data_IF_157035124679
#
_entry.id   IF_157035124679
#
_cell.length_a   1.000
_cell.length_b   1.000
_cell.length_c   1.000
_cell.angle_alpha   90.00
_cell.angle_beta   90.00
_cell.angle_gamma   90.00
#
_symmetry.space_group_name_H-M   'P 1'
#
loop_
_entity.id
_entity.type
_entity.pdbx_description
1 polymer ?
#
# COMPACT_ATOMS: atom_id res chain seq x y z
N UNK A 1 11.70 42.77 -9.78
CA UNK A 1 13.26 41.53 -9.09
C UNK A 1 12.72 41.63 -7.55
N UNK A 2 12.80 40.26 -7.12
CA UNK A 2 12.71 38.90 -7.90
C UNK A 2 12.52 38.33 -6.51
N UNK A 3 10.97 38.05 -6.43
CA UNK A 3 10.73 37.13 -4.97
C UNK A 3 10.83 35.53 -6.05
N UNK A 4 11.73 34.97 -5.45
CA UNK A 4 11.86 33.47 -5.97
C UNK A 4 12.63 32.42 -4.77
N UNK A 5 11.78 31.48 -4.62
CA UNK A 5 12.40 30.23 -3.82
C UNK A 5 12.27 30.09 -2.46
N UNK A 6 12.36 30.14 -1.64
CA UNK A 6 12.68 28.27 -0.64
C UNK A 6 11.32 27.59 -0.08
N UNK A 7 11.22 26.54 -0.14
CA UNK A 7 10.86 25.26 0.76
C UNK A 7 9.76 25.64 1.13
N UNK A 8 8.53 24.96 0.68
CA UNK A 8 8.36 23.77 0.25
C UNK A 8 8.52 22.23 1.03
N UNK A 9 7.32 22.01 1.59
CA UNK A 9 7.68 20.32 2.67
C UNK A 9 7.64 20.69 3.59
N UNK A 10 6.81 21.01 4.79
CA UNK A 10 6.84 20.41 5.76
C UNK A 10 6.51 19.22 6.12
N UNK A 11 7.57 17.84 5.84
CA UNK A 11 7.36 16.67 6.17
C UNK A 11 8.29 16.59 7.39
N UNK A 12 7.60 17.27 8.47
CA UNK A 12 7.92 16.85 9.89
C UNK A 12 7.41 15.52 10.30
N UNK A 13 7.79 14.08 9.94
CA UNK A 13 7.24 13.04 10.43
C UNK A 13 8.15 12.17 10.98
N UNK A 14 9.11 12.60 12.06
CA UNK A 14 10.02 11.92 12.54
C UNK A 14 10.33 9.93 12.68
N UNK A 15 11.06 9.76 12.69
CA UNK A 15 11.54 8.30 12.58
C UNK A 15 10.56 7.13 13.07
N UNK A 16 10.98 6.43 11.98
CA UNK A 16 12.08 4.83 12.04
C UNK A 16 12.84 4.26 11.44
N UNK A 17 14.19 4.36 11.51
CA UNK A 17 14.86 2.83 11.14
C UNK A 17 14.47 1.78 11.30
N UNK A 18 13.65 0.87 10.26
CA UNK A 18 13.38 -0.20 10.15
C UNK A 18 13.11 -0.79 8.43
N UNK A 19 14.15 -1.78 8.45
CA UNK A 19 14.60 -2.73 7.45
C UNK A 19 13.85 -2.72 5.79
N UNK A 20 13.79 -1.18 5.34
CA UNK A 20 14.07 -1.55 3.71
C UNK A 20 14.60 -0.44 3.37
N UNK A 21 14.58 -0.93 1.79
CA UNK A 21 15.44 -0.14 1.32
C UNK A 21 15.19 1.45 0.50
N UNK A 22 15.88 2.41 0.28
CA UNK A 22 15.06 3.35 0.35
C UNK A 22 14.73 3.18 -1.17
N UNK A 23 14.98 2.51 -1.98
CA UNK A 23 14.67 2.11 -4.04
C UNK A 23 13.29 1.75 -3.14
N UNK A 24 12.72 0.74 -2.33
CA UNK A 24 12.00 -0.02 -2.17
C UNK A 24 11.00 0.93 -1.56
N UNK A 25 10.91 1.92 -0.45
CA UNK A 25 9.74 3.10 -0.14
C UNK A 25 9.57 3.62 -1.23
N UNK A 26 10.58 3.95 -2.18
CA UNK A 26 10.05 4.95 -4.00
C UNK A 26 9.67 4.67 -4.21
N UNK A 27 9.61 3.12 -4.71
CA UNK A 27 8.75 2.52 -5.28
C UNK A 27 7.14 2.63 -5.18
N UNK A 28 6.82 1.81 -3.66
CA UNK A 28 6.28 1.68 -2.53
C UNK A 28 5.18 3.14 -3.05
N UNK A 29 6.08 4.46 -2.60
CA UNK A 29 5.36 5.58 -2.05
C UNK A 29 5.08 6.00 -3.96
N UNK A 30 5.74 5.74 -4.88
CA UNK A 30 5.49 6.28 -6.59
C UNK A 30 4.36 5.82 -6.51
N UNK A 31 4.43 3.86 -6.41
CA UNK A 31 3.18 3.39 -6.63
C UNK A 31 2.20 3.69 -6.02
N UNK A 32 2.30 3.95 -4.26
CA UNK A 32 0.82 4.41 -3.94
C UNK A 32 0.12 5.70 -4.84
N UNK A 33 1.09 6.51 -5.17
CA UNK A 33 0.63 8.07 -5.89
C UNK A 33 -0.16 7.93 -6.88
N UNK A 34 0.41 6.95 -7.83
CA UNK A 34 -0.05 6.52 -9.25
C UNK A 34 -1.46 6.23 -8.66
N UNK A 35 -1.52 5.27 -7.96
CA UNK A 35 -3.50 4.12 -7.63
C UNK A 35 -3.73 5.93 -6.82
N UNK A 36 -3.27 6.72 -6.13
CA UNK A 36 -4.12 7.81 -5.92
C UNK A 36 -4.67 9.01 -6.82
N UNK A 37 -3.77 9.57 -8.02
CA UNK A 37 -4.44 10.24 -9.30
C UNK A 37 -4.93 9.25 -10.08
N UNK A 38 -4.82 7.95 -10.46
CA UNK A 38 -5.75 7.59 -11.19
C UNK A 38 -6.99 6.71 -10.39
N UNK A 39 -8.42 8.05 -9.94
CA UNK A 39 -9.03 7.12 -9.49
C UNK A 39 -10.02 6.36 -10.23
N UNK A 40 -10.22 5.15 -9.89
CA UNK A 40 -11.13 3.82 -9.79
C UNK A 40 -11.06 3.23 -10.99
N UNK A 41 -10.52 3.71 -12.23
CA UNK A 41 -11.37 3.43 -13.74
C UNK A 41 -9.68 2.79 -14.63
N UNK A 42 -8.66 2.62 -14.34
CA UNK A 42 -7.66 2.64 -15.03
C UNK A 42 -6.26 1.84 -14.59
N UNK A 43 -6.55 1.52 -13.32
CA UNK A 43 -4.91 0.83 -13.10
C UNK A 43 -4.87 -0.58 -13.89
N UNK A 44 -4.11 -0.58 -15.00
CA UNK A 44 -4.02 -1.92 -15.19
C UNK A 44 -2.90 -2.65 -14.64
N UNK A 45 -3.01 -4.14 -14.09
CA UNK A 45 -2.11 -4.63 -13.42
C UNK A 45 -0.34 -4.46 -14.21
N UNK A 46 -0.42 -4.55 -15.31
CA UNK A 46 0.86 -4.31 -15.91
C UNK A 46 1.44 -3.29 -15.33
N UNK A 47 1.01 -2.28 -14.93
CA UNK A 47 1.72 -0.59 -14.67
C UNK A 47 2.27 -1.42 -13.47
N UNK A 48 1.23 -2.05 -12.36
CA UNK A 48 1.95 -2.19 -11.22
C UNK A 48 2.98 -3.59 -11.32
N UNK A 49 3.11 -4.38 -12.31
CA UNK A 49 4.27 -5.59 -12.09
C UNK A 49 4.92 -4.98 -12.65
N UNK A 50 5.23 -3.66 -13.36
CA UNK A 50 6.46 -3.20 -13.68
C UNK A 50 7.01 -3.07 -12.12
N UNK A 51 6.53 -1.99 -10.90
CA UNK A 51 7.18 -1.75 -9.85
C UNK A 51 7.41 -3.34 -9.16
N UNK A 52 6.49 -4.11 -9.01
CA UNK A 52 6.36 -5.44 -8.24
C UNK A 52 7.60 -6.03 -9.15
N UNK A 53 8.49 -5.89 -9.91
CA UNK A 53 9.29 -6.56 -10.43
C UNK A 53 10.82 -5.50 -10.08
N UNK A 54 10.90 -4.84 -9.50
CA UNK A 54 11.94 -3.79 -8.92
C UNK A 54 12.57 -4.02 -7.46
N UNK A 55 10.82 -4.52 -7.03
CA UNK A 55 10.84 -4.87 -5.76
C UNK A 55 11.42 -6.23 -5.20
N UNK A 56 12.78 -6.06 -4.27
CA UNK A 56 13.72 -7.71 -3.73
C UNK A 56 12.53 -8.65 -3.31
N UNK A 57 12.84 -9.62 -2.93
CA UNK A 57 12.22 -10.52 -2.18
C UNK A 57 12.76 -10.44 -1.00
N UNK A 58 11.73 -9.93 0.55
CA UNK A 58 12.54 -9.96 1.54
C UNK A 58 12.11 -8.72 2.53
N UNK A 59 11.54 -7.41 1.38
CA UNK A 59 11.49 -6.37 2.45
C UNK A 59 10.02 -6.18 2.72
N UNK A 60 9.91 -5.47 3.78
CA UNK A 60 8.51 -5.14 4.52
C UNK A 60 7.82 -4.47 4.02
N UNK A 61 7.44 -4.54 2.63
CA UNK A 61 6.51 -3.28 2.04
C UNK A 61 5.48 -2.82 2.77
N UNK A 62 4.79 -3.47 3.74
CA UNK A 62 3.30 -2.68 4.20
C UNK A 62 4.34 -1.60 5.47
N UNK A 63 5.30 -1.46 5.64
CA UNK A 63 6.08 -0.33 6.46
C UNK A 63 5.88 0.69 5.98
N UNK A 64 5.53 1.19 4.56
CA UNK A 64 5.01 2.25 3.89
C UNK A 64 3.90 2.88 3.98
N UNK A 65 3.66 4.00 4.54
CA UNK A 65 2.39 4.37 4.82
C UNK A 65 1.56 5.58 3.31
N UNK A 66 0.71 5.72 3.02
CA UNK A 66 0.70 7.20 2.12
C UNK A 66 0.49 8.07 2.76
N UNK A 67 0.20 9.19 2.11
CA UNK A 67 0.32 10.88 3.21
C UNK A 67 -1.30 10.11 3.95
N UNK A 68 -2.25 9.69 3.28
CA UNK A 68 -3.78 9.01 3.90
C UNK A 68 -3.29 8.52 5.13
N UNK A 69 -2.12 7.64 5.67
CA UNK A 69 -2.18 6.73 6.46
C UNK A 69 -2.42 5.49 6.18
N UNK A 70 -2.79 5.49 4.72
CA UNK A 70 -3.14 3.94 4.12
C UNK A 70 -1.57 3.26 3.19
N UNK A 71 -1.44 2.01 3.97
CA UNK A 71 -0.65 0.83 3.43
C UNK A 71 -1.20 0.14 1.94
N UNK A 72 0.23 -0.07 1.72
CA UNK A 72 -0.44 -0.80 -0.23
C UNK A 72 -1.07 -1.97 -0.03
N UNK A 73 -1.48 -2.94 1.01
CA UNK A 73 -2.71 -3.37 0.92
C UNK A 73 -4.02 -2.99 1.17
N UNK A 74 -4.01 -1.66 1.57
CA UNK A 74 -5.33 -1.28 2.04
C UNK A 74 -5.76 -0.91 0.78
N UNK A 75 -4.77 -0.12 0.05
CA UNK A 75 -4.82 0.44 -1.08
C UNK A 75 -5.95 -0.61 -2.77
N UNK A 76 -4.43 -1.70 -2.29
CA UNK A 76 -5.01 -2.90 -3.13
C UNK A 76 -6.46 -3.08 -3.21
N UNK A 77 -6.83 -3.32 -1.60
CA UNK A 77 -8.43 -3.53 -2.19
C UNK A 77 -8.84 -2.97 -2.19
N UNK A 78 -8.99 -1.35 -2.18
CA UNK A 78 -9.99 -0.24 -2.43
C UNK A 78 -10.10 -0.34 -4.08
N UNK A 79 -9.28 -0.39 -4.47
CA UNK A 79 -9.05 -1.05 -5.94
C UNK A 79 -9.66 -1.99 -6.24
N UNK A 80 -9.79 -3.18 -5.47
CA UNK A 80 -10.31 -4.29 -5.92
C UNK A 80 -9.64 -5.71 -6.91
N UNK A 81 -8.18 -5.09 -6.23
CA UNK A 81 -6.62 -5.63 -6.98
C UNK A 81 -6.65 -6.98 -6.70
N UNK A 82 -7.10 -8.32 -6.60
CA UNK A 82 -7.56 -9.36 -6.01
C UNK A 82 -5.65 -9.75 -6.32
N UNK A 83 -5.41 -9.90 -7.85
CA UNK A 83 -3.69 -10.21 -7.87
C UNK A 83 -2.69 -9.41 -7.19
N UNK A 84 -2.72 -7.92 -6.69
CA UNK A 84 -2.08 -7.11 -6.14
C UNK A 84 -2.20 -7.93 -4.75
N UNK A 85 -3.21 -8.16 -4.07
CA UNK A 85 -3.98 -8.54 -2.53
C UNK A 85 -2.94 -10.39 -2.79
N UNK A 86 -2.90 -10.71 -3.36
CA UNK A 86 -2.53 -12.31 -3.52
C UNK A 86 -0.99 -12.13 -3.55
N UNK A 87 -0.67 -11.32 -4.46
CA UNK A 87 1.05 -10.88 -4.34
C UNK A 87 1.63 -9.84 -3.24
N UNK A 88 0.83 -9.94 -2.45
CA UNK A 88 1.68 -8.88 -1.02
C UNK A 88 1.08 -9.93 0.18
N UNK A 89 0.34 -10.91 0.21
CA UNK A 89 0.23 -11.76 0.81
C UNK A 89 1.22 -13.13 1.21
N UNK A 90 1.22 -13.45 -0.37
CA UNK A 90 2.68 -14.37 -0.44
C UNK A 90 3.82 -14.00 0.11
N UNK A 91 4.03 -12.35 -0.12
CA UNK A 91 5.21 -11.93 0.83
C UNK A 91 5.30 -12.30 2.45
N UNK A 92 4.20 -13.03 2.73
CA UNK A 92 4.14 -13.18 4.07
C UNK A 92 3.83 -11.85 4.87
N UNK A 93 3.40 -11.02 4.78
CA UNK A 93 3.49 -9.49 5.47
C UNK A 93 1.84 -9.61 6.38
N UNK A 94 2.56 -8.80 7.00
CA UNK A 94 1.71 -8.67 8.22
C UNK A 94 0.29 -8.02 7.99
N UNK A 95 -1.19 -9.00 7.61
CA UNK A 95 -2.27 -8.69 7.26
C UNK A 95 -3.18 -7.57 8.59
N UNK A 96 -2.32 -7.68 9.56
CA UNK A 96 -3.38 -6.85 10.61
C UNK A 96 -2.87 -5.52 10.65
N UNK A 97 -1.41 -5.09 9.48
CA UNK A 97 -1.01 -3.97 9.78
C UNK A 97 -1.70 -2.70 9.54
N UNK A 98 -2.01 -1.99 9.97
CA UNK A 98 -2.65 -0.94 9.59
C UNK A 98 -3.07 -0.25 10.67
N UNK A 99 -2.78 1.59 10.64
CA UNK A 99 -3.15 2.05 11.81
C UNK A 99 -4.59 2.68 11.93
N UNK A 100 -5.60 2.53 11.04
CA UNK A 100 -6.68 3.40 11.13
C UNK A 100 -7.90 2.34 10.83
N UNK A 101 -7.98 1.93 9.89
CA UNK A 101 -8.68 0.85 9.37
C UNK A 101 -7.77 -0.82 9.02
N UNK A 102 -8.61 -1.98 9.96
CA UNK A 102 -8.30 -3.27 9.28
C UNK A 102 -8.86 -3.16 7.79
N UNK A 103 -7.74 -4.32 7.05
CA UNK A 103 -7.98 -4.50 5.86
C UNK A 103 -9.04 -5.18 5.49
N UNK A 104 -9.64 -5.77 6.36
CA UNK A 104 -10.82 -6.93 6.34
C UNK A 104 -11.93 -5.79 5.79
N UNK A 105 -11.91 -4.89 7.09
CA UNK A 105 -13.31 -3.82 7.11
C UNK A 105 -13.47 -2.88 5.67
N UNK A 106 -11.68 -2.68 5.08
CA UNK A 106 -12.21 -2.16 3.83
C UNK A 106 -13.29 -3.29 2.85
N UNK A 107 -12.19 -3.95 2.89
CA UNK A 107 -12.89 -5.71 1.76
C UNK A 107 -14.20 -5.52 1.95
N UNK A 108 -14.39 -5.94 3.34
CA UNK A 108 -16.73 -6.05 3.26
C UNK A 108 -17.06 -4.87 3.03
N UNK A 109 -16.69 -3.15 3.48
CA UNK A 109 -17.07 -2.26 2.60
C UNK A 109 -17.11 -2.36 0.93
N UNK A 110 -16.32 -2.87 0.80
CA UNK A 110 -16.15 -2.65 -1.22
C UNK A 110 -17.50 -4.16 -1.75
N UNK A 111 -17.57 -4.96 -0.69
CA UNK A 111 -18.31 -5.91 -0.88
C UNK A 111 -17.34 -7.16 -1.85
N UNK A 112 -16.36 -7.51 -1.72
CA UNK A 112 -15.23 -8.04 -2.12
C UNK A 112 -14.84 -9.85 -1.78
N UNK A 113 -15.69 -10.61 -1.57
CA UNK A 113 -15.70 -11.61 -1.41
C UNK A 113 -14.49 -12.18 -1.88
N UNK A 114 -13.80 -12.27 -2.79
CA UNK A 114 -12.24 -13.03 -3.39
C UNK A 114 -12.00 -12.54 -2.24
N UNK A 115 -11.60 -11.29 -2.04
CA UNK A 115 -10.84 -10.47 -1.48
C UNK A 115 -10.62 -10.67 0.37
N UNK A 116 -12.18 -10.85 1.31
CA UNK A 116 -11.89 -10.95 2.05
C UNK A 116 -11.94 -12.68 2.29
N UNK A 117 -12.20 -13.11 1.69
CA UNK A 117 -11.38 -14.74 1.57
C UNK A 117 -10.13 -15.36 1.91
N UNK A 118 -9.32 -14.36 0.76
CA UNK A 118 -8.04 -14.07 0.97
C UNK A 118 -7.19 -14.03 2.30
N UNK A 119 -7.89 -12.54 3.09
CA UNK A 119 -7.68 -12.01 3.96
C UNK A 119 -6.96 -13.36 4.89
N UNK A 120 -9.27 -13.41 5.24
CA UNK A 120 -9.24 -14.71 6.54
C UNK A 120 -8.53 -15.98 5.87
N UNK A 121 -7.89 -16.37 5.11
CA UNK A 121 -7.15 -17.70 4.54
C UNK A 121 -5.54 -17.26 5.87
N UNK A 122 -5.42 -15.94 5.73
CA UNK A 122 -3.95 -15.42 5.61
C UNK A 122 -3.91 -14.66 7.66
N UNK A 123 -4.86 -14.73 8.07
CA UNK A 123 -5.58 -14.92 9.80
C UNK A 123 -5.43 -12.83 9.69
N UNK A 124 -6.29 -12.73 8.83
CA UNK A 124 -6.50 -11.33 8.91
C UNK A 124 -8.13 -11.39 10.41
N UNK A 125 -7.89 -10.76 11.43
CA UNK A 125 -8.65 -10.27 12.36
C UNK A 125 -10.14 -9.99 11.72
N UNK A 126 -10.82 -10.47 12.33
CA UNK A 126 -12.44 -10.25 12.19
C UNK A 126 -13.15 -9.23 13.34
N UNK A 127 -12.69 -9.37 14.23
CA UNK A 127 -12.94 -8.61 15.86
C UNK A 127 -11.78 -7.37 15.76
N UNK A 128 -12.11 -6.12 16.51
CA UNK A 128 -11.82 -5.48 17.01
C UNK A 128 -11.94 -5.13 18.67
#
# INVERSE_FOLDING_TARGET
>A
MGSMISSFFQTGGHLLSSGTSETTKNIVLALLQDMREKELSHIEWCHIETYISNIPKGENILSVQSADGYNLLQRAIGFNCVELVKWILNRGCDVNRGACSLPLHIAAFHGTEEIVELLLKHGARVDL
#
